data_IF_736360572903
#
_entry.id   IF_736360572903
#
_cell.length_a   1.000
_cell.length_b   1.000
_cell.length_c   1.000
_cell.angle_alpha   90.00
_cell.angle_beta   90.00
_cell.angle_gamma   90.00
#
_symmetry.space_group_name_H-M   'P 1'
#
loop_
_entity.id
_entity.type
_entity.pdbx_description
1 polymer ?
#
# COMPACT_ATOMS: atom_id res chain seq x y z
N UNK A 1 11.61 53.15 -19.62
CA UNK A 1 12.51 52.18 -19.65
C UNK A 1 12.39 51.12 -18.35
N UNK A 2 12.06 50.01 -18.89
CA UNK A 2 11.56 48.86 -17.99
C UNK A 2 12.04 47.53 -18.61
N UNK A 3 12.79 46.75 -17.33
CA UNK A 3 13.32 45.62 -17.84
C UNK A 3 13.34 45.13 -16.37
N UNK A 4 12.64 44.31 -15.94
CA UNK A 4 12.79 43.31 -14.54
C UNK A 4 13.27 41.73 -15.00
N UNK A 5 14.52 41.23 -15.34
CA UNK A 5 14.84 39.97 -15.19
C UNK A 5 13.72 38.57 -14.79
N UNK A 6 13.45 38.18 -15.56
CA UNK A 6 13.12 36.80 -15.20
C UNK A 6 13.80 35.20 -15.71
N UNK A 7 14.69 34.54 -15.15
CA UNK A 7 15.33 33.92 -15.79
C UNK A 7 15.30 32.40 -14.78
N UNK A 8 14.69 31.61 -16.38
CA UNK A 8 15.17 30.08 -16.21
C UNK A 8 14.46 29.22 -14.81
N UNK A 9 13.44 28.45 -15.52
CA UNK A 9 13.70 26.57 -14.80
C UNK A 9 13.28 26.04 -16.19
N UNK A 10 14.39 24.98 -16.44
CA UNK A 10 14.47 23.94 -17.18
C UNK A 10 13.43 22.90 -17.76
N UNK A 11 13.06 23.24 -19.24
CA UNK A 11 12.20 22.11 -19.50
C UNK A 11 12.56 21.11 -19.66
N UNK A 12 11.98 19.77 -19.15
CA UNK A 12 12.08 18.47 -19.78
C UNK A 12 11.20 18.09 -21.14
N UNK A 13 12.11 17.83 -22.28
CA UNK A 13 11.21 17.88 -23.38
C UNK A 13 11.50 15.94 -23.36
N UNK A 14 10.16 15.52 -23.67
CA UNK A 14 9.73 14.02 -23.47
C UNK A 14 9.12 14.26 -24.99
N UNK A 15 10.06 13.82 -26.40
CA UNK A 15 9.44 13.96 -27.63
C UNK A 15 8.51 12.34 -27.45
N UNK A 16 7.37 12.27 -27.49
CA UNK A 16 6.73 11.03 -28.00
C UNK A 16 6.44 11.18 -29.38
N UNK A 17 7.30 9.97 -30.49
CA UNK A 17 6.92 9.93 -31.84
C UNK A 17 5.77 9.52 -32.16
N UNK A 18 4.94 10.02 -32.57
CA UNK A 18 3.76 9.62 -33.53
C UNK A 18 3.82 10.47 -34.64
N UNK A 19 3.72 9.17 -35.57
CA UNK A 19 3.46 9.51 -37.04
C UNK A 19 3.28 10.79 -38.03
N UNK A 20 2.72 11.99 -36.84
CA UNK A 20 2.38 13.01 -37.54
C UNK A 20 3.09 14.43 -36.82
N UNK A 21 3.82 14.56 -37.00
CA UNK A 21 4.91 16.14 -36.90
C UNK A 21 5.42 16.13 -35.25
N UNK A 22 6.37 16.73 -35.07
CA UNK A 22 6.87 17.07 -33.99
C UNK A 22 6.80 18.34 -32.97
N UNK A 23 5.95 18.56 -31.92
CA UNK A 23 5.31 20.03 -31.29
C UNK A 23 6.19 20.30 -30.21
N UNK A 24 6.75 21.16 -30.72
CA UNK A 24 7.43 21.83 -29.47
C UNK A 24 7.26 23.11 -29.27
N UNK A 25 7.14 23.52 -27.32
CA UNK A 25 6.79 24.44 -26.96
C UNK A 25 5.56 24.60 -26.62
N UNK A 26 5.05 24.29 -25.07
CA UNK A 26 4.50 24.58 -24.52
C UNK A 26 4.80 25.76 -23.01
N UNK A 27 4.03 26.67 -23.02
CA UNK A 27 4.29 27.97 -22.66
C UNK A 27 2.80 27.66 -21.55
N UNK A 28 2.85 27.33 -20.31
CA UNK A 28 2.47 27.52 -19.14
C UNK A 28 1.70 28.92 -18.60
N UNK A 29 0.17 29.31 -18.68
CA UNK A 29 -0.41 30.00 -18.14
C UNK A 29 -0.98 29.08 -17.56
N UNK A 30 -1.81 30.12 -16.59
CA UNK A 30 -3.27 29.61 -15.40
C UNK A 30 -3.60 28.75 -16.39
N UNK A 31 -5.02 28.00 -16.39
CA UNK A 31 -5.98 27.63 -16.55
C UNK A 31 -6.47 27.90 -18.69
N UNK A 32 -5.24 28.02 -19.15
CA UNK A 32 -5.19 27.99 -20.72
C UNK A 32 -3.91 26.95 -21.23
N UNK A 33 -4.28 26.62 -22.20
CA UNK A 33 -3.41 25.89 -23.20
C UNK A 33 -3.64 26.77 -24.61
N UNK A 34 -3.01 27.11 -25.29
CA UNK A 34 -2.36 27.89 -26.59
C UNK A 34 -2.07 26.95 -27.54
N UNK A 35 -1.96 25.79 -28.48
CA UNK A 35 -1.59 25.41 -29.57
C UNK A 35 -1.00 26.02 -30.57
N UNK A 36 0.19 26.56 -31.42
CA UNK A 36 0.71 27.21 -32.11
C UNK A 36 1.37 26.34 -33.39
N UNK A 37 1.28 26.43 -34.38
CA UNK A 37 1.98 25.72 -35.37
C UNK A 37 3.23 26.17 -35.51
N UNK A 38 4.63 25.80 -36.25
CA UNK A 38 5.58 26.03 -36.07
C UNK A 38 5.51 27.28 -36.95
N UNK A 39 4.85 27.69 -37.82
CA UNK A 39 4.66 29.45 -38.20
C UNK A 39 3.95 30.24 -37.86
N UNK A 40 3.69 29.97 -36.48
CA UNK A 40 2.72 31.16 -35.44
C UNK A 40 1.48 31.17 -35.84
N UNK A 41 0.99 30.32 -36.60
CA UNK A 41 -0.37 30.59 -36.62
C UNK A 41 -1.29 30.18 -35.74
N UNK A 42 -2.26 30.64 -35.12
CA UNK A 42 -3.03 30.48 -33.77
C UNK A 42 -4.19 29.44 -34.36
N UNK A 43 -4.35 28.30 -33.89
CA UNK A 43 -4.51 26.76 -34.45
C UNK A 43 -6.23 26.77 -33.27
N UNK A 44 -6.19 27.59 -32.77
CA UNK A 44 -7.75 27.44 -31.45
C UNK A 44 -7.42 27.29 -29.39
N UNK A 45 -8.09 27.74 -29.37
CA UNK A 45 -7.78 27.74 -27.65
C UNK A 45 -8.78 27.20 -27.21
N UNK A 46 -8.09 25.78 -26.71
CA UNK A 46 -8.38 24.68 -25.42
C UNK A 46 -8.89 25.43 -24.45
N UNK A 47 -10.44 25.43 -24.09
CA UNK A 47 -10.64 26.41 -22.66
C UNK A 47 -10.18 24.92 -21.83
N UNK A 48 -10.13 24.62 -20.82
CA UNK A 48 -10.27 23.53 -19.88
C UNK A 48 -11.66 23.98 -19.09
N UNK A 49 -12.75 23.89 -19.70
CA UNK A 49 -13.84 23.90 -18.65
C UNK A 49 -13.88 22.57 -17.77
N UNK A 50 -13.48 23.77 -16.67
CA UNK A 50 -13.14 22.73 -14.92
C UNK A 50 -14.76 22.59 -14.46
N UNK A 51 -15.56 22.60 -15.06
CA UNK A 51 -17.06 22.92 -14.93
C UNK A 51 -17.92 21.12 -15.03
N UNK A 52 -17.04 20.75 -15.80
CA UNK A 52 -18.69 19.21 -16.51
C UNK A 52 -17.30 18.14 -16.51
N UNK A 53 -17.64 17.29 -15.76
CA UNK A 53 -17.86 15.72 -15.71
C UNK A 53 -16.58 15.03 -15.49
N UNK A 54 -16.45 14.62 -14.23
CA UNK A 54 -15.81 13.18 -13.49
C UNK A 54 -16.33 12.23 -14.67
N UNK A 55 -15.37 12.05 -15.53
CA UNK A 55 -15.52 10.43 -16.74
C UNK A 55 -16.33 9.69 -16.24
N UNK A 56 -17.82 9.32 -16.63
CA UNK A 56 -18.77 8.37 -16.52
C UNK A 56 -18.42 7.44 -16.62
N UNK A 57 -17.81 6.90 -15.50
CA UNK A 57 -16.82 5.40 -15.06
C UNK A 57 -18.29 4.90 -15.72
N UNK A 58 -18.79 3.50 -17.00
CA UNK A 58 -19.47 3.20 -17.16
C UNK A 58 -19.21 2.28 -16.04
N UNK A 59 -20.03 1.84 -15.16
CA UNK A 59 -20.06 0.70 -14.25
C UNK A 59 -21.26 -0.93 -15.08
N UNK A 60 -19.96 -1.22 -16.33
CA UNK A 60 -20.46 -2.46 -16.55
C UNK A 60 -19.77 -3.78 -16.06
N UNK A 61 -21.16 -4.46 -15.34
CA UNK A 61 -20.64 -5.49 -14.53
C UNK A 61 -19.82 -5.42 -13.54
N UNK A 62 -20.39 -4.88 -12.34
CA UNK A 62 -20.44 -4.95 -10.96
C UNK A 62 -19.09 -5.97 -10.12
N UNK A 63 -19.52 -7.18 -10.83
CA UNK A 63 -19.23 -8.55 -10.42
C UNK A 63 -18.77 -9.36 -11.51
N UNK A 64 -17.80 -9.69 -12.35
CA UNK A 64 -17.91 -10.94 -13.07
C UNK A 64 -16.52 -11.49 -12.79
N UNK A 65 -16.64 -13.34 -13.37
CA UNK A 65 -15.86 -13.84 -13.21
C UNK A 65 -14.70 -13.60 -13.97
N UNK A 66 -14.46 -12.92 -15.13
CA UNK A 66 -13.06 -12.42 -15.73
C UNK A 66 -12.67 -11.25 -15.01
N UNK A 67 -13.40 -10.39 -14.50
CA UNK A 67 -12.82 -9.33 -13.34
C UNK A 67 -12.30 -9.95 -12.32
N UNK A 68 -12.71 -10.80 -11.81
CA UNK A 68 -12.26 -11.55 -10.52
C UNK A 68 -10.84 -12.74 -11.23
N UNK A 69 -10.84 -13.31 -12.32
CA UNK A 69 -9.44 -14.22 -12.60
C UNK A 69 -8.75 -13.03 -12.90
N UNK A 70 -8.93 -11.49 -13.52
CA UNK A 70 -8.01 -10.59 -13.85
C UNK A 70 -7.13 -10.59 -12.56
N UNK A 71 -8.00 -10.13 -11.69
CA UNK A 71 -7.12 -9.94 -10.26
C UNK A 71 -6.48 -10.93 -9.77
N UNK A 72 -6.75 -12.23 -9.29
CA UNK A 72 -5.87 -13.40 -9.01
C UNK A 72 -4.67 -13.36 -10.34
N UNK A 73 -4.94 -13.26 -11.41
CA UNK A 73 -3.78 -13.57 -12.61
C UNK A 73 -2.47 -12.67 -12.37
N UNK A 74 -3.10 -11.21 -12.26
CA UNK A 74 -2.17 -9.83 -11.15
C UNK A 74 -1.98 -10.21 -9.89
N UNK A 75 -1.92 -10.55 -9.22
CA UNK A 75 -1.87 -10.99 -7.48
C UNK A 75 -1.24 -12.00 -7.77
N UNK A 76 -1.25 -12.65 -8.19
CA UNK A 76 -0.45 -14.25 -8.40
C UNK A 76 0.98 -13.92 -7.99
N UNK A 77 1.84 -13.08 -8.37
CA UNK A 77 3.58 -13.08 -8.60
C UNK A 77 3.48 -12.44 -7.61
N UNK A 78 2.83 -11.28 -7.19
CA UNK A 78 3.05 -10.68 -5.79
C UNK A 78 2.79 -11.49 -4.78
N UNK A 79 1.34 -12.02 -4.25
CA UNK A 79 1.22 -13.12 -3.89
C UNK A 79 2.30 -14.52 -3.45
N UNK A 80 3.22 -15.11 -4.96
CA UNK A 80 4.16 -15.74 -4.47
C UNK A 80 5.52 -15.24 -4.07
N UNK A 81 5.52 -14.03 -4.45
CA UNK A 81 6.55 -13.17 -3.70
C UNK A 81 6.57 -12.89 -2.30
N UNK A 82 5.23 -13.20 -1.61
CA UNK A 82 5.08 -13.43 -0.45
C UNK A 82 5.00 -14.76 0.59
N UNK A 83 5.05 -15.44 0.07
CA UNK A 83 5.41 -16.93 0.62
C UNK A 83 6.31 -17.10 1.44
N UNK A 84 7.43 -16.51 1.21
CA UNK A 84 9.02 -16.21 2.22
C UNK A 84 8.64 -15.96 3.52
N UNK A 85 7.89 -14.71 3.64
CA UNK A 85 7.38 -13.79 4.55
C UNK A 85 6.35 -15.02 5.44
N UNK A 86 5.45 -14.84 4.47
CA UNK A 86 4.35 -16.33 5.39
C UNK A 86 5.01 -17.64 5.91
N UNK A 87 6.54 -17.99 5.61
CA UNK A 87 7.10 -19.18 6.13
C UNK A 87 8.08 -19.14 7.00
N UNK A 88 8.25 -17.48 7.28
CA UNK A 88 8.89 -16.98 8.73
C UNK A 88 8.12 -17.11 9.38
N UNK A 89 6.70 -16.00 9.38
CA UNK A 89 6.30 -16.21 10.23
C UNK A 89 5.06 -17.32 10.83
N UNK A 90 5.30 -18.32 9.81
CA UNK A 90 5.02 -19.76 10.34
C UNK A 90 5.63 -20.30 11.87
N UNK A 91 6.95 -20.47 11.02
CA UNK A 91 8.33 -20.82 12.07
C UNK A 91 7.82 -20.11 13.07
N UNK A 92 7.71 -18.50 13.46
CA UNK A 92 7.73 -17.54 14.26
C UNK A 92 6.59 -18.11 15.66
N UNK A 93 5.28 -18.20 15.17
CA UNK A 93 4.33 -18.66 15.62
C UNK A 93 4.73 -19.97 16.55
N UNK A 94 5.42 -20.83 15.93
CA UNK A 94 5.95 -22.37 16.51
C UNK A 94 6.89 -21.85 17.97
N UNK A 95 7.52 -20.98 17.69
CA UNK A 95 8.30 -20.64 18.64
C UNK A 95 7.17 -19.77 19.42
N UNK A 96 6.81 -19.05 19.68
CA UNK A 96 5.74 -18.60 20.03
C UNK A 96 4.56 -19.45 20.84
N UNK A 97 4.94 -20.64 20.70
CA UNK A 97 3.75 -21.91 20.85
C UNK A 97 2.47 -21.99 20.44
N UNK A 98 2.26 -21.27 19.32
CA UNK A 98 0.81 -21.58 18.87
C UNK A 98 0.82 -22.81 18.54
N UNK A 99 -0.01 -23.39 18.40
CA UNK A 99 -0.74 -24.41 17.92
C UNK A 99 -0.56 -23.99 16.17
N UNK A 100 -0.98 -25.23 14.96
CA UNK A 100 -1.01 -25.01 13.99
C UNK A 100 -2.52 -24.33 13.42
N UNK A 101 -3.27 -24.84 14.63
CA UNK A 101 -4.53 -24.63 14.31
C UNK A 101 -5.18 -23.24 15.22
N UNK A 102 -4.07 -22.72 15.66
CA UNK A 102 -4.27 -21.32 16.16
C UNK A 102 -3.76 -20.23 15.14
N UNK A 103 -2.70 -20.73 14.32
CA UNK A 103 -1.90 -19.86 13.65
C UNK A 103 -3.09 -20.12 12.47
N UNK A 104 -3.69 -21.20 11.84
CA UNK A 104 -5.12 -21.34 11.30
C UNK A 104 -5.88 -20.07 11.32
N UNK A 105 -6.08 -20.20 12.22
CA UNK A 105 -7.36 -19.04 12.95
C UNK A 105 -6.99 -17.70 12.85
N UNK A 106 -5.94 -17.58 13.42
CA UNK A 106 -4.85 -16.32 13.30
C UNK A 106 -4.84 -15.72 12.03
N UNK A 107 -4.43 -16.53 10.94
CA UNK A 107 -4.18 -16.22 9.15
C UNK A 107 -5.76 -15.59 8.50
N UNK A 108 -6.23 -16.82 9.01
CA UNK A 108 -7.94 -16.64 8.66
C UNK A 108 -8.99 -15.82 8.97
N UNK A 109 -8.51 -15.20 10.21
CA UNK A 109 -9.38 -14.20 10.59
C UNK A 109 -8.98 -12.47 10.55
N UNK A 110 -7.74 -12.58 10.99
CA UNK A 110 -6.65 -11.64 10.80
C UNK A 110 -5.77 -11.78 9.88
N UNK A 111 -6.48 -11.26 8.91
CA UNK A 111 -6.10 -11.33 7.31
C UNK A 111 -5.23 -10.12 7.06
N UNK A 112 -3.81 -10.12 7.91
CA UNK A 112 -3.18 -8.78 7.74
C UNK A 112 -1.65 -9.24 8.46
N UNK A 113 -0.71 -9.78 7.10
CA UNK A 113 0.23 -10.17 7.56
C UNK A 113 0.93 -9.07 9.35
N UNK A 114 1.65 -8.12 8.49
CA UNK A 114 1.87 -7.03 9.79
C UNK A 114 1.41 -6.86 11.01
N UNK A 115 0.06 -7.05 11.12
CA UNK A 115 -0.18 -7.24 12.76
C UNK A 115 -0.14 -8.79 13.06
N UNK A 116 -0.48 -9.88 12.40
CA UNK A 116 -0.31 -10.94 12.63
C UNK A 116 1.54 -10.90 13.37
N UNK A 117 2.66 -10.50 12.63
CA UNK A 117 4.13 -10.92 13.38
C UNK A 117 4.60 -9.60 14.68
N UNK A 118 3.33 -8.89 14.56
CA UNK A 118 3.61 -8.14 15.92
C UNK A 118 2.82 -8.89 17.17
N UNK A 119 1.53 -9.28 16.75
CA UNK A 119 1.45 -10.04 17.80
C UNK A 119 2.19 -11.33 18.09
N UNK A 120 2.71 -12.02 17.36
CA UNK A 120 3.21 -13.03 17.78
C UNK A 120 4.50 -12.31 18.52
N UNK A 121 5.64 -11.50 17.90
CA UNK A 121 6.10 -10.46 18.66
C UNK A 121 5.96 -10.35 20.15
N UNK A 122 4.69 -9.82 20.17
CA UNK A 122 4.45 -9.75 21.46
C UNK A 122 3.86 -10.67 22.70
N UNK A 123 3.66 -11.98 22.38
CA UNK A 123 3.15 -13.25 22.54
C UNK A 123 4.08 -13.95 23.24
N UNK A 124 4.27 -13.70 24.79
CA UNK A 124 4.72 -13.40 25.36
C UNK A 124 4.07 -14.07 26.79
N UNK A 125 4.38 -14.79 28.19
CA UNK A 125 3.60 -15.51 29.17
C UNK A 125 3.68 -14.67 30.70
N UNK A 126 2.71 -13.52 30.77
CA UNK A 126 1.48 -13.72 30.40
C UNK A 126 0.66 -12.91 29.11
N UNK A 127 0.18 -13.41 28.48
CA UNK A 127 -0.32 -12.53 27.06
C UNK A 127 -0.85 -11.21 27.65
N UNK A 128 0.03 -10.45 27.12
CA UNK A 128 -0.23 -8.73 27.12
C UNK A 128 -1.42 -8.14 25.88
N UNK A 129 -2.68 -8.57 26.28
CA UNK A 129 -4.11 -9.21 25.24
C UNK A 129 -4.17 -7.57 25.14
N UNK A 130 -4.14 -6.41 26.15
CA UNK A 130 -4.21 -5.02 25.73
C UNK A 130 -3.59 -4.70 24.85
N UNK A 131 -1.74 -4.74 24.72
CA UNK A 131 -1.03 -4.07 24.25
C UNK A 131 -1.06 -4.89 22.80
N UNK A 132 -1.42 -6.17 22.75
CA UNK A 132 -1.80 -6.86 21.30
C UNK A 132 -3.04 -6.09 20.63
N UNK A 133 -4.16 -6.38 21.18
CA UNK A 133 -5.16 -5.22 20.50
C UNK A 133 -5.04 -3.84 20.00
N UNK A 134 -4.20 -3.18 20.87
CA UNK A 134 -3.98 -1.84 20.78
C UNK A 134 -2.85 -1.70 19.64
N UNK A 135 -1.65 -2.55 19.63
CA UNK A 135 -1.14 -2.16 18.47
C UNK A 135 -1.46 -2.70 16.72
N UNK A 136 -1.71 -3.80 17.10
CA UNK A 136 -2.79 -4.39 16.01
C UNK A 136 -3.59 -3.39 15.24
N UNK A 137 -4.45 -2.89 16.40
CA UNK A 137 -5.78 -2.00 15.71
C UNK A 137 -5.07 -0.76 15.28
N UNK A 138 -3.89 -0.69 15.59
CA UNK A 138 -3.02 0.81 15.15
C UNK A 138 -2.40 0.90 13.44
N UNK A 139 -1.86 -0.37 14.24
CA UNK A 139 -1.07 -1.16 12.19
C UNK A 139 -2.35 -1.22 11.50
N UNK A 140 -3.64 -1.80 11.83
CA UNK A 140 -4.52 -2.16 10.87
C UNK A 140 -5.31 -0.63 10.50
N UNK A 141 -5.07 0.42 11.11
CA UNK A 141 -6.25 1.60 10.20
C UNK A 141 -5.64 1.98 9.01
N UNK A 142 -4.34 1.74 8.57
CA UNK A 142 -4.35 1.71 6.81
C UNK A 142 -5.43 1.12 6.50
N UNK A 143 -6.22 0.07 6.84
CA UNK A 143 -6.87 -0.63 6.00
C UNK A 143 -8.05 -0.05 5.76
N UNK A 144 -8.70 1.10 6.83
CA UNK A 144 -9.69 2.05 6.73
C UNK A 144 -9.43 3.04 5.72
N UNK A 145 -8.10 3.54 5.54
CA UNK A 145 -7.83 4.44 4.90
C UNK A 145 -7.73 3.86 3.82
N UNK A 146 -7.06 3.00 3.16
CA UNK A 146 -7.12 1.80 1.88
C UNK A 146 -8.95 1.93 1.32
N UNK A 147 -9.41 1.05 2.50
CA UNK A 147 -10.99 1.17 2.14
C UNK A 147 -11.77 2.60 1.50
N UNK A 148 -11.34 3.30 2.71
CA UNK A 148 -12.14 4.72 1.85
C UNK A 148 -11.74 5.15 0.37
N UNK A 149 -10.38 4.75 0.25
CA UNK A 149 -9.91 5.20 -1.33
C UNK A 149 -10.43 4.69 -2.53
N UNK A 150 -11.15 3.17 -1.87
CA UNK A 150 -12.01 2.48 -2.95
C UNK A 150 -13.57 2.78 -2.91
N UNK A 151 -13.80 3.61 -1.41
CA UNK A 151 -15.31 3.74 -1.36
C UNK A 151 -16.61 3.89 -3.07
N UNK A 152 -15.51 5.21 -3.15
CA UNK A 152 -16.83 5.65 -4.39
C UNK A 152 -16.73 4.39 -5.84
N UNK A 153 -16.00 3.36 -5.87
CA UNK A 153 -16.15 2.61 -6.66
C UNK A 153 -17.32 1.73 -6.08
N UNK A 154 -16.90 1.22 -4.65
CA UNK A 154 -17.78 -0.20 -3.99
C UNK A 154 -19.26 0.19 -3.50
N UNK A 155 -19.18 1.18 -2.86
CA UNK A 155 -20.42 2.26 -2.46
C UNK A 155 -21.73 1.72 -3.00
N UNK A 156 -21.75 1.58 -4.43
CA UNK A 156 -22.85 0.94 -5.16
C UNK A 156 -23.38 -0.74 -4.66
N UNK A 157 -22.11 -0.88 -4.53
CA UNK A 157 -22.37 -2.96 -4.17
C UNK A 157 -23.63 -3.03 -3.18
N UNK A 158 -24.51 -4.37 -3.12
CA UNK A 158 -24.76 -4.84 -2.18
C UNK A 158 -23.79 -5.54 -1.03
N UNK A 159 -24.04 -4.71 -0.08
CA UNK A 159 -23.38 -4.51 1.03
C UNK A 159 -22.50 -6.48 1.49
N UNK A 160 -22.86 -7.26 1.12
CA UNK A 160 -21.89 -8.94 1.32
C UNK A 160 -21.28 -8.79 0.26
N UNK A 161 -20.89 -8.22 -0.81
CA UNK A 161 -20.43 -8.52 -1.88
C UNK A 161 -18.99 -7.25 -1.69
N UNK A 162 -19.69 -6.14 -1.05
CA UNK A 162 -18.50 -4.63 -0.56
C UNK A 162 -17.70 -5.53 0.33
N UNK A 163 -18.77 -5.30 1.69
CA UNK A 163 -17.68 -6.42 2.91
C UNK A 163 -16.44 -7.36 2.52
N UNK A 164 -17.44 -8.74 1.62
CA UNK A 164 -16.51 -9.44 1.58
C UNK A 164 -15.30 -9.36 0.51
N UNK A 165 -14.95 -8.32 -0.08
CA UNK A 165 -14.04 -7.53 -1.11
C UNK A 165 -13.47 -6.57 0.27
N UNK A 166 -13.79 -6.12 0.83
CA UNK A 166 -12.62 -5.68 1.97
C UNK A 166 -12.02 -6.59 2.97
N UNK A 167 -12.73 -7.29 3.17
CA UNK A 167 -12.25 -8.65 4.21
C UNK A 167 -10.72 -9.20 3.86
N UNK A 168 -11.08 -9.54 2.23
CA UNK A 168 -9.78 -10.09 1.47
C UNK A 168 -9.01 -9.09 0.85
N UNK A 169 -8.79 -8.01 1.30
CA UNK A 169 -8.36 -6.83 0.81
C UNK A 169 -6.92 -6.53 1.90
N UNK A 170 -5.63 -6.42 0.80
CA UNK A 170 -4.61 -6.43 1.52
C UNK A 170 -3.48 -4.90 0.70
N UNK A 171 -2.35 -4.72 1.57
CA UNK A 171 -1.91 -3.47 0.96
C UNK A 171 -1.51 -4.09 -0.66
N UNK A 172 -1.31 -5.33 -1.40
CA UNK A 172 -0.76 -5.61 -2.42
C UNK A 172 -2.49 -5.54 -3.39
N UNK A 173 -3.28 -6.04 -3.27
CA UNK A 173 -4.58 -6.04 -3.85
C UNK A 173 -4.88 -5.06 -3.95
N UNK A 174 -4.73 -4.02 -2.57
CA UNK A 174 -5.70 -2.38 -2.69
C UNK A 174 -4.77 -1.65 -3.70
N UNK A 175 -3.38 -2.11 -4.10
CA UNK A 175 -2.36 -1.10 -5.05
C UNK A 175 -3.14 -1.52 -6.31
N UNK A 176 -2.83 -2.90 -6.81
CA UNK A 176 -3.50 -3.28 -7.73
C UNK A 176 -4.89 -2.67 -8.42
N UNK A 177 -6.06 -2.85 -7.23
CA UNK A 177 -6.91 -2.63 -7.62
C UNK A 177 -7.21 -0.94 -7.88
N UNK A 178 -6.12 -0.14 -7.11
CA UNK A 178 -6.14 0.90 -7.26
C UNK A 178 -5.38 1.64 -8.86
N UNK A 179 -4.69 0.90 -9.36
CA UNK A 179 -4.32 0.61 -10.57
C UNK A 179 -5.09 0.51 -11.49
N UNK A 180 -5.81 -0.41 -11.12
CA UNK A 180 -7.22 -0.87 -12.21
C UNK A 180 -8.36 -0.16 -12.20
N UNK A 181 -8.47 0.96 -10.97
CA UNK A 181 -9.65 2.06 -10.85
C UNK A 181 -9.46 2.89 -12.23
N UNK A 182 -7.79 2.74 -12.57
CA UNK A 182 -7.86 4.26 -13.43
C UNK A 182 -8.14 3.90 -14.91
N UNK A 183 -8.73 2.51 -15.23
CA UNK A 183 -8.75 1.80 -16.70
C UNK A 183 -10.51 2.26 -16.45
N UNK A 184 -10.85 2.40 -17.79
CA UNK A 184 -12.59 2.63 -17.88
C UNK A 184 -13.11 1.39 -17.79
N UNK A 185 -13.16 0.56 -17.43
CA UNK A 185 -13.82 -0.59 -17.45
C UNK A 185 -13.56 -1.53 -16.36
N UNK A 186 -13.36 -0.99 -15.00
CA UNK A 186 -13.92 -1.26 -13.89
C UNK A 186 -14.46 -2.56 -13.28
N UNK A 187 -14.03 -3.41 -12.58
CA UNK A 187 -14.90 -4.50 -12.17
C UNK A 187 -14.47 -5.04 -10.63
N UNK A 188 -15.76 -4.85 -9.89
CA UNK A 188 -15.40 -5.21 -8.81
C UNK A 188 -15.20 -6.45 -8.01
N UNK A 189 -14.84 -7.41 -9.02
CA UNK A 189 -14.56 -8.30 -8.71
C UNK A 189 -13.26 -8.91 -8.61
N UNK A 190 -12.71 -7.81 -9.52
CA UNK A 190 -10.77 -7.62 -9.58
C UNK A 190 -10.29 -8.18 -7.80
N UNK A 191 -10.73 -6.96 -6.77
CA UNK A 191 -9.95 -6.90 -5.94
C UNK A 191 -10.33 -7.88 -5.21
N UNK A 192 -11.83 -8.95 -5.21
CA UNK A 192 -11.89 -9.96 -4.59
C UNK A 192 -10.51 -11.52 -4.84
N UNK A 193 -10.84 -11.18 -6.17
CA UNK A 193 -9.68 -12.34 -6.95
C UNK A 193 -8.65 -11.72 -6.26
N UNK A 194 -8.30 -11.05 -6.49
CA UNK A 194 -6.36 -10.61 -6.28
C UNK A 194 -6.57 -10.96 -5.00
N UNK A 195 -7.46 -10.35 -3.44
CA UNK A 195 -7.16 -10.87 -2.34
C UNK A 195 -7.58 -11.93 -2.00
N UNK A 196 -8.42 -12.88 -3.26
CA UNK A 196 -8.20 -14.54 -2.53
C UNK A 196 -7.18 -15.28 -2.58
N UNK A 197 -6.64 -14.85 -3.95
CA UNK A 197 -5.25 -15.89 -4.02
C UNK A 197 -3.93 -15.32 -3.28
N UNK A 198 -4.24 -13.84 -2.89
CA UNK A 198 -3.27 -13.88 -1.61
C UNK A 198 -3.39 -14.41 -0.19
N UNK A 199 -4.74 -14.51 0.13
CA UNK A 199 -5.11 -15.49 1.19
C UNK A 199 -5.03 -17.08 0.98
N UNK A 200 -5.01 -17.07 0.22
CA UNK A 200 -4.49 -19.14 -0.35
C UNK A 200 -3.29 -19.10 0.02
N UNK A 201 -2.54 -18.57 -0.81
CA UNK A 201 -1.39 -18.00 -1.09
C UNK A 201 -0.19 -17.96 0.86
N UNK A 202 -1.69 -16.93 1.60
CA UNK A 202 -0.82 -17.08 2.61
C UNK A 202 -1.31 -17.79 3.67
N UNK A 203 -2.30 -18.28 3.76
CA UNK A 203 -2.64 -19.53 4.54
C UNK A 203 -1.04 -20.86 4.27
N UNK A 204 -1.02 -21.08 2.99
CA UNK A 204 -0.48 -22.19 2.43
C UNK A 204 0.95 -21.81 3.26
N UNK A 205 1.51 -20.82 2.74
CA UNK A 205 2.65 -20.85 3.42
C UNK A 205 3.35 -20.40 4.76
N UNK A 206 2.27 -19.84 5.48
CA UNK A 206 2.13 -19.74 6.95
C UNK A 206 2.21 -21.54 7.77
N UNK A 207 1.37 -22.19 6.86
CA UNK A 207 1.10 -23.34 7.46
C UNK A 207 2.64 -24.35 7.49
N UNK A 208 2.55 -24.45 5.97
CA UNK A 208 3.98 -24.97 5.67
C UNK A 208 4.97 -24.34 6.42
N UNK A 209 5.43 -23.22 7.10
CA UNK A 209 6.40 -22.65 8.04
C UNK A 209 6.36 -23.31 9.08
N UNK A 210 5.06 -23.63 9.61
CA UNK A 210 4.45 -24.14 10.88
C UNK A 210 4.80 -25.30 11.26
N UNK A 211 4.95 -25.95 10.56
CA UNK A 211 4.57 -27.63 9.93
C UNK A 211 6.29 -27.75 9.79
N UNK A 212 6.56 -27.38 8.73
CA UNK A 212 8.51 -27.32 8.48
C UNK A 212 9.10 -27.10 9.50
N UNK A 213 8.74 -25.68 10.43
CA UNK A 213 9.81 -24.79 11.22
C UNK A 213 10.13 -26.06 12.45
N UNK A 214 9.54 -26.83 12.56
CA UNK A 214 9.87 -27.96 13.73
C UNK A 214 10.80 -28.79 13.10
N UNK A 215 10.96 -29.10 12.37
CA UNK A 215 12.48 -29.49 11.55
C UNK A 215 13.37 -28.80 11.45
N UNK A 216 13.65 -27.62 11.93
CA UNK A 216 14.48 -26.34 11.76
C UNK A 216 15.62 -27.32 13.10
N UNK A 217 16.47 -27.32 13.57
CA UNK A 217 16.91 -27.88 14.10
C UNK A 217 17.63 -26.96 15.24
N UNK A 218 18.20 -25.85 14.67
CA UNK A 218 18.79 -24.81 15.27
C UNK A 218 17.97 -23.82 14.26
N UNK A 219 17.06 -22.85 14.72
CA UNK A 219 16.34 -21.34 13.84
C UNK A 219 17.23 -20.54 14.13
N UNK A 220 17.96 -19.77 14.88
CA UNK A 220 18.95 -19.29 15.18
C UNK A 220 20.19 -18.92 14.46
N UNK A 221 20.55 -20.20 14.06
CA UNK A 221 22.03 -20.31 13.23
C UNK A 221 21.50 -20.06 11.46
N UNK A 222 19.89 -20.14 11.58
CA UNK A 222 19.64 -19.51 9.67
C UNK A 222 19.25 -18.09 10.13
N UNK A 223 19.42 -17.28 11.30
CA UNK A 223 19.52 -16.12 10.89
C UNK A 223 17.70 -16.14 11.23
N UNK A 224 16.97 -16.75 11.45
CA UNK A 224 15.17 -16.60 11.73
C UNK A 224 15.16 -15.25 12.87
N UNK A 225 16.13 -15.00 13.72
CA UNK A 225 16.15 -14.15 14.35
C UNK A 225 16.56 -12.46 13.44
N UNK A 226 17.14 -12.67 12.73
CA UNK A 226 16.94 -11.37 11.61
C UNK A 226 15.89 -11.50 10.73
N UNK A 227 15.12 -12.74 10.49
CA UNK A 227 14.02 -12.87 9.65
C UNK A 227 13.05 -11.90 9.71
N UNK A 228 12.78 -11.89 11.72
CA UNK A 228 11.54 -10.55 11.80
C UNK A 228 12.00 -9.47 11.70
N UNK A 229 13.48 -9.30 11.54
CA UNK A 229 13.76 -7.68 11.49
C UNK A 229 14.22 -6.85 10.21
N UNK A 230 14.32 -8.16 8.83
CA UNK A 230 13.94 -8.49 7.48
C UNK A 230 12.51 -8.16 7.14
N UNK A 231 11.55 -8.64 7.64
CA UNK A 231 10.14 -9.04 7.42
C UNK A 231 9.92 -7.13 7.66
N UNK A 232 10.21 -6.77 8.75
CA UNK A 232 9.70 -5.26 8.82
C UNK A 232 10.45 -4.43 7.83
N UNK A 233 12.19 -4.68 7.76
CA UNK A 233 12.25 -3.93 6.75
C UNK A 233 12.22 -3.89 5.13
N UNK A 234 11.74 -5.19 4.87
CA UNK A 234 11.32 -5.78 3.19
C UNK A 234 10.04 -4.59 3.75
N UNK A 235 8.78 -4.74 4.62
CA UNK A 235 7.87 -3.83 4.65
C UNK A 235 8.20 -2.45 4.49
N UNK A 236 8.93 -2.27 5.36
CA UNK A 236 9.35 -0.56 5.01
C UNK A 236 9.94 -0.16 3.40
N UNK A 237 10.99 -0.86 3.08
CA UNK A 237 11.31 -0.78 1.96
C UNK A 237 10.18 -0.66 0.45
N UNK A 238 9.31 -1.57 0.84
CA UNK A 238 7.64 -1.58 0.01
C UNK A 238 7.68 -0.16 0.22
N UNK A 239 7.36 0.29 1.15
CA UNK A 239 6.88 1.42 1.39
C UNK A 239 7.22 2.67 1.32
N UNK A 240 8.73 2.83 1.00
CA UNK A 240 9.80 3.69 0.33
C UNK A 240 9.25 3.90 -0.95
N UNK A 241 9.32 3.15 -2.21
CA UNK A 241 9.27 2.98 -3.08
C UNK A 241 8.17 3.98 -3.81
N UNK A 242 8.39 5.47 -4.04
CA UNK A 242 8.17 5.98 -5.29
C UNK A 242 7.96 7.65 -4.84
N UNK A 243 8.45 8.21 -3.80
CA UNK A 243 8.67 9.49 -3.83
C UNK A 243 9.56 10.29 -2.97
N UNK A 244 10.13 10.84 -3.49
CA UNK A 244 11.06 11.95 -3.29
C UNK A 244 12.34 12.02 -1.79
N UNK A 245 12.64 12.80 -1.27
CA UNK A 245 12.87 13.29 -0.12
C UNK A 245 12.05 13.65 1.11
N UNK A 246 11.01 14.26 0.89
CA UNK A 246 9.66 14.30 1.08
C UNK A 246 9.09 12.91 1.81
N UNK A 247 9.27 11.98 1.87
CA UNK A 247 9.03 10.54 2.19
C UNK A 247 10.03 10.11 3.55
N UNK A 248 11.66 10.91 3.93
CA UNK A 248 12.41 10.58 4.45
C UNK A 248 12.32 11.36 5.93
N UNK A 249 11.99 12.49 5.88
CA UNK A 249 11.47 13.45 7.22
C UNK A 249 10.51 12.39 8.34
N UNK A 250 8.91 12.47 7.48
CA UNK A 250 8.32 11.61 8.11
C UNK A 250 8.62 10.01 8.83
N UNK A 251 9.44 9.56 8.52
CA UNK A 251 9.88 7.78 8.75
C UNK A 251 11.32 8.39 9.76
N UNK A 252 12.17 8.99 9.43
CA UNK A 252 13.45 9.57 10.06
C UNK A 252 12.46 9.87 11.51
N UNK A 253 11.46 10.68 11.55
CA UNK A 253 10.94 11.10 12.72
C UNK A 253 10.40 10.30 13.43
N UNK A 254 10.09 9.20 12.63
CA UNK A 254 9.14 8.05 13.26
C UNK A 254 9.75 7.30 14.35
N UNK A 255 11.04 6.63 13.04
CA UNK A 255 12.11 5.98 13.92
C UNK A 255 12.85 6.52 14.71
N UNK A 256 13.24 7.82 14.93
CA UNK A 256 13.77 8.93 16.07
C UNK A 256 12.69 8.58 17.24
N UNK A 257 11.40 9.05 17.26
CA UNK A 257 10.65 8.90 18.44
C UNK A 257 10.19 7.30 18.90
N UNK A 258 10.65 6.29 18.04
CA UNK A 258 10.04 5.25 18.48
C UNK A 258 11.77 4.88 19.26
N UNK A 259 12.60 4.96 19.03
CA UNK A 259 13.59 4.53 19.63
C UNK A 259 13.97 5.67 20.62
N UNK A 260 14.20 6.60 20.33
CA UNK A 260 13.86 7.32 22.39
C UNK A 260 12.89 6.92 22.83
N UNK A 261 11.60 6.42 22.54
CA UNK A 261 10.81 5.88 23.36
C UNK A 261 11.00 4.08 23.85
N UNK A 262 11.65 3.96 22.85
CA UNK A 262 11.99 2.30 23.67
C UNK A 262 13.56 2.34 24.63
N UNK A 263 13.99 3.07 24.46
CA UNK A 263 15.15 3.72 25.40
C UNK A 263 14.59 3.98 26.80
N UNK A 264 13.53 5.23 26.67
CA UNK A 264 13.10 5.92 28.02
C UNK A 264 11.57 5.47 28.31
N UNK A 265 10.72 4.95 28.00
CA UNK A 265 9.86 4.08 28.57
C UNK A 265 9.57 2.86 28.69
N UNK A 266 9.45 1.84 29.66
CA UNK A 266 8.86 0.70 29.73
C UNK A 266 7.60 0.13 28.89
N UNK A 267 7.72 -0.90 27.74
CA UNK A 267 6.88 -1.54 27.18
C UNK A 267 6.62 -1.15 25.55
N UNK A 268 6.04 -1.47 24.98
CA UNK A 268 5.76 -1.14 23.45
C UNK A 268 5.00 -0.08 23.00
N UNK A 269 5.29 0.95 24.02
CA UNK A 269 4.96 2.73 24.11
C UNK A 269 5.43 2.87 22.35
N UNK A 270 6.51 2.37 22.00
CA UNK A 270 7.33 3.25 20.73
C UNK A 270 6.94 3.01 19.68
N UNK A 271 5.36 2.18 19.58
CA UNK A 271 4.96 1.94 18.33
C UNK A 271 4.01 2.37 18.00
N UNK A 272 3.10 2.97 19.60
CA UNK A 272 2.58 4.26 19.44
C UNK A 272 2.65 5.80 18.86
N UNK A 273 3.74 5.66 19.79
CA UNK A 273 4.34 7.20 19.95
C UNK A 273 5.62 7.91 18.54
N UNK A 274 6.05 6.64 17.83
CA UNK A 274 6.86 6.43 16.40
C UNK A 274 5.80 6.91 15.39
N UNK A 275 4.72 5.95 15.33
CA UNK A 275 3.72 6.42 14.04
C UNK A 275 2.78 7.75 14.33
N UNK A 276 2.42 7.93 15.74
CA UNK A 276 1.75 9.56 15.40
C UNK A 276 2.99 10.55 15.31
N UNK A 277 4.09 10.20 15.62
CA UNK A 277 5.32 11.59 15.56
C UNK A 277 5.30 11.35 13.57
N UNK A 278 5.60 10.07 13.10
CA UNK A 278 5.24 10.21 11.59
C UNK A 278 4.25 10.72 11.06
N UNK A 279 3.21 10.69 11.56
CA UNK A 279 2.09 10.97 10.88
C UNK A 279 1.88 12.07 10.93
N UNK A 280 2.10 13.18 11.58
CA UNK A 280 2.27 14.72 12.61
C UNK A 280 3.16 15.55 11.34
N UNK A 281 4.66 15.13 11.13
CA UNK A 281 5.65 15.13 10.69
C UNK A 281 5.01 15.22 9.01
N UNK A 282 4.58 14.06 8.56
CA UNK A 282 3.57 13.79 7.45
C UNK A 282 2.76 15.13 6.91
N UNK A 283 2.22 14.99 8.09
CA UNK A 283 0.80 16.12 7.65
C UNK A 283 1.77 17.48 7.55
N UNK A 284 2.62 17.57 8.74
CA UNK A 284 3.41 18.87 8.46
C UNK A 284 3.92 19.42 7.35
N UNK A 285 4.68 18.53 6.91
CA UNK A 285 5.52 18.70 6.00
C UNK A 285 4.46 18.64 4.51
N UNK A 286 3.34 17.86 4.20
CA UNK A 286 2.41 18.71 3.27
C UNK A 286 1.84 20.13 3.24
N UNK A 287 1.35 20.33 4.52
CA UNK A 287 1.35 21.84 4.80
C UNK A 287 2.50 22.75 4.82
N UNK A 288 3.79 22.56 4.88
CA UNK A 288 4.94 23.49 4.40
C UNK A 288 4.69 23.09 2.78
N UNK A 289 4.11 22.45 2.58
CA UNK A 289 4.69 22.70 0.61
C UNK A 289 3.44 22.53 -0.33
N UNK A 290 2.40 22.55 0.37
CA UNK A 290 0.93 23.35 -0.06
C UNK A 290 0.70 25.05 -0.17
#
# INVERSE_FOLDING_TARGET
MASRSASRIAAFDICFTSKSGCYSRWKRFPNTYEASDSAGKHIGRLSQDLSTRHPRVRFFNVFSRDGFLRGARRAFPLALSGAPFGLVLGVLAGRAGLTVWELLAMSALVFAGSSQLVAISMWANPVPVVAIVATTLLVNLRHVLMGLTLRPWYEKLPAPLGFGSYFFMTDESWALTTIETRRQTFDAGFLLGAGLIDFVLWIASTTIGRITGAAIPDPSSWGLDFAFVSAFLALLVSLSRGKQARTIVPWGTAAVVAVAAHALLPGNWYVLLGAVAGALAGVALRRAYA
#
